data_IF_782212177848
#
_entry.id   IF_782212177848
#
_cell.length_a   1.000
_cell.length_b   1.000
_cell.length_c   1.000
_cell.angle_alpha   90.00
_cell.angle_beta   90.00
_cell.angle_gamma   90.00
#
_symmetry.space_group_name_H-M   'P 1'
#
loop_
_entity.id
_entity.type
_entity.pdbx_description
1 polymer ?
#
# COMPACT_ATOMS: atom_id res chain seq x y z
N UNK A 1 -32.44 -4.12 -0.29
CA UNK A 1 -31.84 -4.30 0.96
C UNK A 1 -30.22 -4.55 1.47
N UNK A 2 -30.48 -6.02 0.62
CA UNK A 2 -28.61 -6.94 0.76
C UNK A 2 -28.01 -5.81 -0.38
N UNK A 3 -28.24 -5.58 -1.65
CA UNK A 3 -26.75 -5.09 -2.26
C UNK A 3 -26.67 -3.40 -1.30
N UNK A 4 -27.20 -3.04 -1.56
CA UNK A 4 -26.89 -1.54 -0.62
C UNK A 4 -26.47 -1.98 0.80
N UNK A 5 -26.21 -3.15 1.71
CA UNK A 5 -25.55 -3.18 2.61
C UNK A 5 -23.99 -3.96 1.91
N UNK A 6 -24.15 -4.34 0.92
CA UNK A 6 -23.08 -5.07 0.19
C UNK A 6 -21.97 -3.80 -0.14
N UNK A 7 -22.54 -2.48 -1.13
CA UNK A 7 -21.92 -1.66 -1.12
C UNK A 7 -21.61 -0.43 -0.22
N UNK A 8 -21.97 -0.50 0.75
CA UNK A 8 -21.58 -0.04 1.91
C UNK A 8 -20.40 -0.66 2.82
N UNK A 9 -20.31 -2.01 2.85
CA UNK A 9 -18.98 -2.84 3.11
C UNK A 9 -17.98 -2.82 2.07
N UNK A 10 -17.99 -2.19 0.83
CA UNK A 10 -17.01 -2.41 -0.07
C UNK A 10 -16.64 -1.10 0.03
N UNK A 11 -17.52 -0.20 0.12
CA UNK A 11 -16.61 1.36 0.24
C UNK A 11 -16.02 1.81 1.70
N UNK A 12 -16.63 0.87 2.92
CA UNK A 12 -15.61 0.91 4.22
C UNK A 12 -14.80 0.04 3.75
N UNK A 13 -14.68 -1.21 3.48
CA UNK A 13 -13.07 -1.83 3.19
C UNK A 13 -12.17 -1.21 2.40
N UNK A 14 -12.66 -0.32 1.56
CA UNK A 14 -11.79 0.46 0.22
C UNK A 14 -11.20 1.57 1.44
N UNK A 15 -11.94 2.27 1.79
CA UNK A 15 -11.53 3.23 2.65
C UNK A 15 -10.39 2.59 3.74
N UNK A 16 -10.71 1.79 4.10
CA UNK A 16 -10.06 1.20 5.14
C UNK A 16 -8.67 0.81 4.99
N UNK A 17 -8.67 0.98 3.50
CA UNK A 17 -7.94 0.23 2.52
C UNK A 17 -7.00 1.57 2.18
N UNK A 18 -7.42 2.33 1.86
CA UNK A 18 -6.58 3.82 1.58
C UNK A 18 -5.84 4.31 2.93
N UNK A 19 -6.51 3.44 4.53
CA UNK A 19 -6.04 4.64 5.24
C UNK A 19 -4.97 3.65 5.67
N UNK A 20 -4.81 2.73 5.98
CA UNK A 20 -3.91 1.73 6.60
C UNK A 20 -2.87 1.22 5.19
N UNK A 21 -3.26 1.70 3.44
CA UNK A 21 -1.81 1.90 2.45
C UNK A 21 -1.49 3.17 2.85
N UNK A 22 -2.16 4.11 3.12
CA UNK A 22 -1.53 5.51 3.63
C UNK A 22 -0.38 5.23 4.20
N UNK A 23 -0.67 4.70 5.65
CA UNK A 23 0.14 4.85 6.82
C UNK A 23 1.14 4.10 6.70
N UNK A 24 1.13 3.05 5.60
CA UNK A 24 2.74 2.46 5.81
C UNK A 24 3.11 3.22 4.81
N UNK A 25 2.92 4.02 3.77
CA UNK A 25 3.25 5.06 2.96
C UNK A 25 4.27 6.14 3.66
N UNK A 26 3.71 6.57 4.86
CA UNK A 26 4.02 7.35 5.73
C UNK A 26 5.40 7.38 6.13
N UNK A 27 5.05 5.62 6.75
CA UNK A 27 6.16 4.99 7.64
C UNK A 27 7.27 4.53 6.75
N UNK A 28 7.10 3.82 5.73
CA UNK A 28 7.93 3.26 4.30
C UNK A 28 8.31 4.16 3.30
N UNK A 29 7.50 5.01 3.27
CA UNK A 29 7.84 5.55 1.66
C UNK A 29 7.25 5.56 0.90
N UNK A 30 7.32 5.71 -0.36
CA UNK A 30 7.22 4.65 -1.63
C UNK A 30 7.96 3.54 -2.15
N UNK A 31 7.64 2.82 -2.79
CA UNK A 31 8.68 1.29 -3.48
C UNK A 31 9.90 2.26 -4.14
N UNK A 32 11.43 2.00 -3.95
CA UNK A 32 12.67 2.47 -4.58
C UNK A 32 12.28 2.49 -5.86
N UNK A 33 11.72 1.92 -6.64
CA UNK A 33 11.18 2.15 -8.01
C UNK A 33 10.69 3.27 -8.33
N UNK A 34 10.18 4.11 -7.63
CA UNK A 34 9.36 5.11 -7.33
C UNK A 34 10.26 6.08 -7.06
N UNK A 35 10.94 5.95 -5.99
CA UNK A 35 11.72 6.88 -5.80
C UNK A 35 13.12 7.84 -6.51
N UNK A 36 12.84 8.51 -6.51
CA UNK A 36 14.34 9.36 -7.72
C UNK A 36 15.65 9.20 -6.52
N UNK A 37 16.90 9.25 -6.71
CA UNK A 37 17.88 9.43 -5.72
C UNK A 37 18.67 8.15 -5.06
N UNK A 38 19.48 7.99 -4.91
CA UNK A 38 20.55 7.26 -4.21
C UNK A 38 19.70 5.90 -3.88
N UNK A 39 19.76 4.64 -3.92
CA UNK A 39 19.63 3.16 -3.44
C UNK A 39 20.00 2.75 -2.42
N UNK A 40 19.63 2.69 -1.29
CA UNK A 40 20.31 2.42 0.12
C UNK A 40 20.84 0.81 0.06
N UNK A 41 22.11 0.28 -0.41
CA UNK A 41 22.73 -0.89 -0.74
C UNK A 41 23.32 -1.85 0.59
N UNK A 42 23.18 -2.87 0.66
CA UNK A 42 23.84 -3.83 1.53
C UNK A 42 24.52 -4.60 1.04
N UNK A 43 25.40 -5.23 1.87
CA UNK A 43 26.19 -6.72 0.85
C UNK A 43 25.14 -7.78 0.89
N UNK A 44 25.13 -8.51 -0.36
CA UNK A 44 23.97 -9.30 -0.30
C UNK A 44 24.47 -10.48 0.76
N UNK A 45 23.10 -11.43 1.37
CA UNK A 45 23.05 -12.51 2.43
C UNK A 45 23.35 -11.82 3.75
N UNK A 46 23.41 -9.90 3.54
CA UNK A 46 23.34 -9.65 5.15
C UNK A 46 21.81 -9.65 5.66
N UNK A 47 21.53 -9.58 6.76
CA UNK A 47 20.62 -9.21 7.21
C UNK A 47 19.55 -7.45 6.97
N UNK A 48 20.68 -6.85 6.97
CA UNK A 48 20.46 -5.61 6.27
C UNK A 48 19.71 -5.27 5.34
N UNK A 49 20.45 -6.59 4.28
CA UNK A 49 19.87 -6.42 2.76
C UNK A 49 18.61 -7.00 2.45
N UNK A 50 18.37 -8.15 3.68
CA UNK A 50 16.92 -8.79 3.81
C UNK A 50 16.13 -7.52 4.44
N UNK A 51 16.51 -6.70 5.43
CA UNK A 51 15.89 -5.23 5.94
C UNK A 51 15.24 -4.67 4.85
N UNK A 52 16.01 -3.97 3.64
CA UNK A 52 16.22 -3.36 3.04
C UNK A 52 14.95 -3.86 1.68
N UNK A 53 15.15 -4.91 1.32
CA UNK A 53 14.53 -5.62 0.60
C UNK A 53 12.88 -5.84 1.42
N UNK A 54 12.76 -5.94 2.66
CA UNK A 54 11.31 -6.63 3.17
C UNK A 54 10.99 -4.88 3.75
N UNK A 55 11.79 -3.95 3.75
CA UNK A 55 11.05 -2.12 3.75
C UNK A 55 10.22 -2.04 2.52
N UNK A 56 11.33 -2.65 1.14
CA UNK A 56 10.91 -2.16 -0.03
C UNK A 56 9.16 -2.96 -0.10
N UNK A 57 9.01 -4.00 0.16
CA UNK A 57 8.24 -4.76 -0.12
C UNK A 57 7.43 -3.90 0.57
N UNK A 58 7.08 -3.70 2.04
CA UNK A 58 6.23 -3.03 2.67
C UNK A 58 5.50 -1.52 2.10
N UNK A 59 6.53 -1.13 1.09
CA UNK A 59 6.36 0.14 0.62
C UNK A 59 5.29 0.02 -0.51
N UNK A 60 5.46 -1.35 -1.49
CA UNK A 60 4.46 -1.91 -2.07
C UNK A 60 3.42 -2.40 -1.47
N UNK A 61 3.26 -3.12 -0.58
CA UNK A 61 2.10 -3.44 0.01
C UNK A 61 0.91 -2.08 0.51
N UNK A 62 1.70 -1.12 0.95
CA UNK A 62 1.19 0.35 1.23
C UNK A 62 0.55 0.58 -0.19
N UNK A 63 1.59 0.83 -1.22
CA UNK A 63 1.14 1.44 -2.88
C UNK A 63 -0.14 0.41 -2.69
N UNK A 64 -0.20 -0.97 -3.21
CA UNK A 64 -1.50 -1.43 -3.50
C UNK A 64 -2.61 -1.23 -2.55
N UNK A 65 -2.09 -1.54 -2.11
CA UNK A 65 -3.43 -1.02 -0.53
C UNK A 65 -4.20 0.31 -0.89
N UNK A 66 -3.65 1.50 -1.00
CA UNK A 66 -4.03 2.76 -1.05
C UNK A 66 -4.48 2.58 -2.73
N UNK A 67 -4.16 1.78 -3.54
CA UNK A 67 -4.66 2.43 -5.19
C UNK A 67 -5.94 1.20 -5.20
N UNK A 68 -5.77 0.06 -4.61
CA UNK A 68 -7.13 -0.95 -5.03
C UNK A 68 -8.32 -0.01 -3.85
N UNK A 69 -8.16 0.47 -2.32
CA UNK A 69 -8.96 1.01 -1.58
C UNK A 69 -9.36 1.88 -2.80
N UNK A 70 -8.66 3.06 -3.36
CA UNK A 70 -9.18 3.63 -4.29
C UNK A 70 -10.32 3.27 -5.13
N UNK A 71 -9.41 2.90 -5.87
CA UNK A 71 -10.50 2.16 -6.79
C UNK A 71 -11.79 1.53 -6.72
N UNK A 72 -11.73 0.71 -5.46
CA UNK A 72 -13.06 0.01 -4.66
C UNK A 72 -13.80 1.49 -4.70
N UNK A 73 -13.82 2.12 -3.94
CA UNK A 73 -14.34 3.48 -3.16
C UNK A 73 -14.91 4.25 -5.01
N UNK A 74 -14.17 4.47 -5.94
CA UNK A 74 -14.59 5.01 -6.78
C UNK A 74 -15.41 4.21 -7.37
N UNK A 75 -15.40 3.24 -8.09
CA UNK A 75 -16.27 1.94 -8.65
C UNK A 75 -17.25 2.03 -7.70
N UNK A 76 -17.74 2.07 -6.33
CA UNK A 76 -18.56 1.55 -5.91
C UNK A 76 -19.57 3.24 -5.74
N UNK A 77 -19.26 4.22 -6.39
CA UNK A 77 -20.10 5.29 -6.03
C UNK A 77 -20.05 6.08 -7.54
N UNK A 78 -19.62 5.21 -8.64
CA UNK A 78 -20.25 5.16 -9.55
C UNK A 78 -21.27 4.21 -10.41
#
# INVERSE_FOLDING_TARGET
MAELATVHWLVIGGLGSVWLGWQILVVAGLPRALRGGETPSAEPGTPEAFGLFWLDQYAYIGLILTLLGFGLVAWNLW
#
